data_IF_781195676700
#
_entry.id   IF_781195676700
#
_cell.length_a   1.000
_cell.length_b   1.000
_cell.length_c   1.000
_cell.angle_alpha   90.00
_cell.angle_beta   90.00
_cell.angle_gamma   90.00
#
_symmetry.space_group_name_H-M   'P 1'
#
loop_
_entity.id
_entity.type
_entity.pdbx_description
1 polymer ?
#
# COMPACT_ATOMS: atom_id res chain seq x y z
N UNK A 1 24.26 -3.91 15.65
CA UNK A 1 25.48 -2.71 15.32
C UNK A 1 25.09 -2.18 13.50
N UNK A 2 25.28 -3.15 12.79
CA UNK A 2 25.12 -3.20 10.71
C UNK A 2 23.83 -2.32 11.08
N UNK A 3 22.77 -2.89 11.73
CA UNK A 3 21.33 -2.60 11.74
C UNK A 3 21.68 -1.15 11.75
N UNK A 4 22.15 -0.16 13.05
CA UNK A 4 22.38 1.30 13.55
C UNK A 4 22.67 1.88 12.04
N UNK A 5 23.48 1.41 11.55
CA UNK A 5 24.46 2.35 10.91
C UNK A 5 23.48 2.36 9.46
N UNK A 6 23.21 1.05 9.09
CA UNK A 6 22.18 0.97 7.83
C UNK A 6 20.85 2.03 7.92
N UNK A 7 20.50 1.88 9.48
CA UNK A 7 19.68 2.23 9.60
C UNK A 7 19.51 4.17 9.39
N UNK A 8 20.75 4.68 9.79
CA UNK A 8 20.90 5.76 9.49
C UNK A 8 21.17 6.87 8.74
N UNK A 9 21.40 5.85 7.65
CA UNK A 9 21.55 6.26 6.24
C UNK A 9 20.16 5.86 5.46
N UNK A 10 19.07 5.34 5.84
CA UNK A 10 17.92 5.26 5.27
C UNK A 10 17.46 6.30 5.79
N UNK A 11 17.43 6.47 7.24
CA UNK A 11 16.72 7.45 7.44
C UNK A 11 16.77 8.36 7.00
N UNK A 12 17.32 8.86 6.49
CA UNK A 12 18.07 10.11 5.69
C UNK A 12 16.80 10.26 4.38
N UNK A 13 17.11 8.96 3.59
CA UNK A 13 16.15 8.54 2.43
C UNK A 13 14.70 8.54 2.91
N UNK A 14 14.82 7.79 3.85
CA UNK A 14 13.05 7.84 4.19
C UNK A 14 12.48 8.95 4.27
N UNK A 15 13.32 10.10 5.21
CA UNK A 15 12.46 11.09 5.72
C UNK A 15 12.46 12.12 4.58
N UNK A 16 13.37 11.92 3.53
CA UNK A 16 13.41 12.59 2.18
C UNK A 16 12.18 12.26 1.09
N UNK A 17 12.38 11.04 0.66
CA UNK A 17 11.10 10.55 0.46
C UNK A 17 10.10 10.67 1.08
N UNK A 18 9.77 9.89 1.92
CA UNK A 18 8.73 10.75 2.65
C UNK A 18 8.18 11.98 2.46
N UNK A 19 9.06 13.73 2.40
CA UNK A 19 8.57 14.28 2.31
C UNK A 19 8.20 14.82 1.15
N UNK A 20 8.95 14.34 -0.31
CA UNK A 20 8.54 14.79 -1.30
C UNK A 20 7.27 14.00 -2.41
N UNK A 21 6.85 13.05 -1.21
CA UNK A 21 5.68 12.10 -1.75
C UNK A 21 4.47 13.23 -1.05
N UNK A 22 4.43 14.13 -0.09
CA UNK A 22 3.28 14.22 0.29
C UNK A 22 3.43 15.86 -0.38
N UNK A 23 4.48 16.58 -0.84
CA UNK A 23 4.67 17.72 -1.12
C UNK A 23 4.22 17.62 -2.30
N UNK A 24 5.02 16.28 -3.30
CA UNK A 24 4.73 16.91 -4.36
C UNK A 24 3.77 15.70 -5.91
N UNK A 25 3.50 14.24 -4.56
CA UNK A 25 2.57 13.17 -5.02
C UNK A 25 1.06 13.69 -4.41
N UNK A 26 1.43 13.24 -3.69
CA UNK A 26 -0.17 13.66 -3.22
C UNK A 26 -0.95 14.99 -3.07
N UNK A 27 -0.71 15.58 -3.49
CA UNK A 27 -0.93 17.36 -3.06
C UNK A 27 -2.01 17.15 -2.29
N UNK A 28 -1.75 16.92 -1.39
CA UNK A 28 -2.99 17.27 -0.22
C UNK A 28 -3.63 17.89 0.02
N UNK A 29 -5.15 18.42 0.16
CA UNK A 29 -5.76 19.58 0.17
C UNK A 29 -6.05 19.42 1.96
N UNK A 30 -5.88 20.48 2.55
CA UNK A 30 -6.25 21.09 4.13
C UNK A 30 -7.49 19.96 4.41
N UNK A 31 -7.20 19.32 5.69
CA UNK A 31 -8.17 18.60 6.44
C UNK A 31 -8.45 17.10 5.14
N UNK A 32 -8.10 17.14 4.25
CA UNK A 32 -8.43 15.58 3.37
C UNK A 32 -7.59 14.45 4.06
N UNK A 33 -8.47 13.31 3.98
CA UNK A 33 -7.85 12.09 4.45
C UNK A 33 -7.18 11.81 3.59
N UNK A 34 -6.31 10.89 4.19
CA UNK A 34 -4.97 9.95 3.56
C UNK A 34 -5.16 8.17 3.83
N UNK A 35 -5.34 7.47 2.96
CA UNK A 35 -5.25 6.03 2.76
C UNK A 35 -3.77 5.84 2.54
N UNK A 36 -3.40 5.17 3.06
CA UNK A 36 -1.82 4.19 3.05
C UNK A 36 -2.39 3.04 2.50
N UNK A 37 -2.11 2.47 1.96
CA UNK A 37 -1.35 0.95 1.22
C UNK A 37 0.40 0.10 1.15
N UNK A 38 0.52 -0.25 1.98
CA UNK A 38 1.83 -0.69 1.89
C UNK A 38 2.14 -1.68 1.98
N UNK A 39 3.04 -1.92 2.01
CA UNK A 39 3.87 -3.60 2.92
C UNK A 39 4.38 -3.47 4.03
N UNK A 40 4.34 -4.52 4.86
CA UNK A 40 4.88 -4.23 6.64
C UNK A 40 6.02 -3.56 6.35
N UNK A 41 6.79 -4.25 5.28
CA UNK A 41 8.31 -3.89 5.73
C UNK A 41 8.81 -2.51 5.35
N UNK A 42 7.63 -1.89 4.67
CA UNK A 42 7.91 -0.10 4.81
C UNK A 42 7.15 0.70 5.81
N UNK A 43 7.06 0.46 7.38
CA UNK A 43 6.23 0.61 8.13
C UNK A 43 7.60 2.26 8.36
N UNK A 44 8.58 2.09 8.64
CA UNK A 44 9.26 3.79 8.59
C UNK A 44 9.29 4.70 7.46
N UNK A 45 9.13 4.21 6.62
CA UNK A 45 8.39 5.56 5.62
C UNK A 45 7.06 5.36 5.86
N UNK A 46 6.05 4.71 6.09
CA UNK A 46 4.82 4.90 6.65
C UNK A 46 4.56 6.23 7.74
N UNK A 47 5.38 5.49 8.91
CA UNK A 47 5.35 6.90 9.94
C UNK A 47 5.89 8.14 9.60
N UNK A 48 6.64 8.25 8.94
CA UNK A 48 6.93 9.34 8.14
C UNK A 48 6.07 10.27 7.44
N UNK A 49 5.38 9.43 6.26
CA UNK A 49 4.64 9.94 5.31
C UNK A 49 3.47 10.68 6.11
N UNK A 50 3.38 9.63 7.73
CA UNK A 50 1.89 10.63 7.92
C UNK A 50 2.33 11.68 8.83
N UNK A 51 3.35 11.63 9.34
CA UNK A 51 3.74 12.59 10.43
C UNK A 51 3.64 13.64 9.14
N UNK A 52 3.95 14.08 7.96
CA UNK A 52 4.48 14.95 7.31
C UNK A 52 2.66 15.55 6.91
N UNK A 53 2.24 14.70 6.43
CA UNK A 53 0.55 14.49 6.19
C UNK A 53 0.32 15.33 6.81
N UNK A 54 0.27 14.93 8.39
CA UNK A 54 -0.50 15.74 9.29
C UNK A 54 0.46 17.39 9.45
N UNK A 55 1.70 17.27 9.07
CA UNK A 55 1.93 18.31 9.47
C UNK A 55 1.68 19.75 8.31
N UNK A 56 1.33 18.79 6.99
CA UNK A 56 0.98 19.35 6.01
C UNK A 56 -0.34 20.00 6.37
N UNK A 57 -1.60 19.73 7.04
CA UNK A 57 -2.94 19.70 7.52
C UNK A 57 -4.37 18.78 6.88
N UNK A 58 -3.82 17.59 6.48
CA UNK A 58 -4.30 16.43 6.67
C UNK A 58 -5.08 15.92 7.73
N UNK A 59 -6.35 15.47 6.75
CA UNK A 59 -7.52 15.18 7.71
C UNK A 59 -6.66 13.83 8.61
N UNK A 60 -7.48 12.67 8.59
CA UNK A 60 -6.88 11.54 9.33
C UNK A 60 -6.36 10.55 8.15
N UNK A 61 -5.29 10.26 8.60
CA UNK A 61 -4.14 8.89 8.08
C UNK A 61 -4.40 7.91 8.22
N UNK A 62 -4.90 7.10 7.48
CA UNK A 62 -5.08 5.84 7.84
C UNK A 62 -4.74 4.43 7.09
N UNK A 63 -3.69 3.49 7.82
CA UNK A 63 -3.04 2.61 6.84
C UNK A 63 -3.22 1.42 7.14
N UNK A 64 -3.18 0.76 5.39
CA UNK A 64 -3.78 -0.02 5.95
C UNK A 64 -2.25 -1.58 5.04
N UNK A 65 -1.73 -2.27 5.77
CA UNK A 65 -0.59 -2.80 5.38
C UNK A 65 -0.74 -4.38 4.84
N UNK A 66 -0.02 -4.99 4.38
CA UNK A 66 -0.20 -5.85 3.98
C UNK A 66 1.08 -6.96 4.65
N UNK A 67 1.11 -8.20 4.13
CA UNK A 67 2.71 -8.52 4.52
C UNK A 67 2.73 -10.20 3.34
N UNK A 68 4.41 -10.21 2.94
CA UNK A 68 4.70 -11.03 2.09
C UNK A 68 4.11 -12.63 2.39
N UNK A 69 4.77 -12.92 3.36
CA UNK A 69 4.40 -14.09 4.17
C UNK A 69 3.20 -14.32 4.13
N UNK A 70 2.30 -13.52 4.29
CA UNK A 70 0.83 -13.67 4.78
C UNK A 70 0.52 -14.46 3.38
N UNK A 71 0.52 -13.34 2.75
CA UNK A 71 -0.07 -13.59 1.12
C UNK A 71 0.40 -15.41 0.49
N UNK A 72 2.24 -15.03 0.56
CA UNK A 72 2.44 -17.02 0.52
C UNK A 72 1.58 -17.70 0.95
N UNK A 73 1.10 -17.88 2.36
CA UNK A 73 0.97 -18.48 2.72
C UNK A 73 -0.37 -18.93 2.46
N UNK A 74 -1.50 -17.90 1.78
CA UNK A 74 -2.49 -18.64 1.20
C UNK A 74 -2.53 -19.10 -0.07
N UNK A 75 -1.42 -18.81 -0.69
CA UNK A 75 -1.40 -19.09 -2.12
C UNK A 75 -0.69 -20.84 -1.63
N UNK A 76 0.24 -21.23 -0.72
CA UNK A 76 0.62 -22.34 -0.42
C UNK A 76 -0.66 -23.53 0.10
N UNK A 77 -1.12 -22.67 1.42
CA UNK A 77 -2.36 -23.56 1.83
C UNK A 77 -3.99 -23.42 1.97
N UNK A 78 -3.64 -22.10 1.30
CA UNK A 78 -5.24 -22.23 1.49
C UNK A 78 -6.11 -22.75 0.35
N UNK A 79 -7.35 -23.13 0.18
CA UNK A 79 -7.98 -24.15 -0.08
C UNK A 79 -8.43 -23.15 -2.04
N UNK A 80 -9.21 -24.38 -2.65
CA UNK A 80 -8.63 -23.79 -3.77
C UNK A 80 -9.71 -22.73 -4.15
N UNK A 81 -11.06 -22.92 -3.59
CA UNK A 81 -11.99 -21.70 -3.76
C UNK A 81 -11.82 -20.25 -3.05
N UNK A 82 -10.46 -20.65 -2.00
CA UNK A 82 -10.10 -19.10 -2.00
C UNK A 82 -9.77 -18.12 -3.08
N UNK A 83 -9.02 -18.89 -3.58
CA UNK A 83 -8.18 -17.93 -4.70
C UNK A 83 -9.14 -17.32 -6.01
N UNK A 84 -10.80 -17.03 -5.88
CA UNK A 84 -11.73 -16.64 -6.39
C UNK A 84 -12.43 -15.24 -5.64
N UNK A 85 -11.87 -15.52 -4.76
CA UNK A 85 -12.26 -14.53 -3.39
C UNK A 85 -11.41 -13.15 -3.48
N UNK A 86 -12.06 -11.90 -3.01
CA UNK A 86 -11.51 -10.65 -2.81
C UNK A 86 -12.06 -10.51 -1.80
N UNK A 87 -11.69 -9.57 -0.93
CA UNK A 87 -11.83 -8.62 0.40
C UNK A 87 -12.92 -8.02 -0.03
N UNK A 88 -14.30 -7.88 -0.73
CA UNK A 88 -15.15 -7.04 -1.43
C UNK A 88 -15.54 -6.05 -0.09
N UNK A 89 -16.05 -5.88 1.16
CA UNK A 89 -15.82 -5.13 2.25
C UNK A 89 -14.65 -4.01 2.26
N UNK A 90 -13.46 -4.41 2.08
CA UNK A 90 -12.47 -3.73 2.26
C UNK A 90 -12.43 -2.71 0.87
N UNK A 91 -12.59 -3.61 -0.17
CA UNK A 91 -12.49 -2.44 -1.89
C UNK A 91 -14.19 -1.68 -1.49
N UNK A 92 -14.91 -2.07 -1.08
CA UNK A 92 -16.12 -0.75 -0.78
C UNK A 92 -15.91 0.15 0.20
N UNK A 93 -15.64 0.01 1.40
CA UNK A 93 -14.99 0.56 1.98
C UNK A 93 -14.13 1.63 1.52
N UNK A 94 -12.91 1.20 0.73
CA UNK A 94 -11.80 2.10 -0.02
C UNK A 94 -12.99 2.94 -0.56
N UNK A 95 -13.69 2.45 -1.63
CA UNK A 95 -14.68 3.55 -2.73
C UNK A 95 -15.42 4.18 -1.89
N UNK A 96 -16.18 3.97 -0.81
CA UNK A 96 -16.86 4.81 0.38
C UNK A 96 -15.69 6.25 0.13
N UNK A 97 -14.48 5.51 1.01
CA UNK A 97 -13.40 6.57 1.20
C UNK A 97 -13.40 7.73 0.27
N UNK A 98 -13.19 6.95 -1.15
CA UNK A 98 -13.35 7.63 -2.19
C UNK A 98 -13.66 9.15 -2.50
N UNK A 99 -14.99 8.49 -2.46
CA UNK A 99 -16.42 9.04 -2.48
C UNK A 99 -16.23 10.17 -1.41
N UNK A 100 -15.86 10.15 -0.49
CA UNK A 100 -15.73 11.13 0.46
C UNK A 100 -13.95 12.12 0.25
N UNK A 101 -13.73 12.00 -0.80
CA UNK A 101 -12.73 12.97 -1.31
C UNK A 101 -11.09 12.35 -0.37
N UNK A 102 -11.20 11.16 -0.07
CA UNK A 102 -10.00 11.03 0.58
C UNK A 102 -8.84 10.33 -0.57
N UNK A 103 -7.38 10.66 -0.28
CA UNK A 103 -6.44 10.33 -1.18
C UNK A 103 -5.86 9.03 -0.91
N UNK A 104 -5.31 8.53 -2.01
CA UNK A 104 -4.98 7.54 -1.61
C UNK A 104 -3.23 7.20 -2.40
N UNK A 105 -2.69 6.50 -1.70
CA UNK A 105 -0.96 6.30 -1.56
C UNK A 105 -0.86 4.99 -1.87
N UNK A 106 -0.06 4.45 -2.99
CA UNK A 106 0.11 2.91 -2.56
C UNK A 106 1.67 3.29 -2.92
N UNK A 107 2.09 1.83 -1.83
CA UNK A 107 3.90 2.10 -1.24
C UNK A 107 4.08 0.54 -1.95
N UNK A 108 4.52 0.72 -3.02
CA UNK A 108 4.78 -1.06 -3.73
C UNK A 108 6.41 -1.52 -3.42
N UNK A 109 6.71 -2.41 -2.76
CA UNK A 109 7.86 -3.14 -2.61
C UNK A 109 8.25 -4.82 -2.82
N UNK A 110 7.14 -5.12 -3.64
CA UNK A 110 7.55 -6.20 -3.66
C UNK A 110 8.73 -7.36 -4.50
N UNK A 111 9.18 -8.45 -3.76
CA UNK A 111 9.81 -8.88 -4.39
C UNK A 111 8.96 -9.64 -5.60
N UNK A 112 9.76 -9.58 -6.54
CA UNK A 112 9.16 -10.39 -7.76
C UNK A 112 9.21 -11.80 -7.97
N UNK A 113 10.20 -12.38 -7.22
CA UNK A 113 9.91 -13.83 -7.25
C UNK A 113 9.48 -14.22 -5.78
N UNK A 114 8.64 -13.49 -4.80
CA UNK A 114 8.04 -14.50 -4.00
C UNK A 114 7.12 -15.17 -4.47
N UNK A 115 6.51 -15.47 -5.44
CA UNK A 115 4.94 -16.12 -6.29
C UNK A 115 5.86 -17.16 -7.24
N UNK A 116 6.88 -17.45 -7.43
CA UNK A 116 7.65 -18.16 -8.39
C UNK A 116 7.67 -19.66 -8.30
N UNK A 117 7.28 -20.00 -7.15
CA UNK A 117 7.08 -21.44 -7.18
C UNK A 117 5.42 -21.87 -6.79
N UNK A 118 5.21 -20.61 -7.25
CA UNK A 118 3.26 -20.80 -7.10
C UNK A 118 2.70 -21.15 -7.95
N UNK A 119 1.95 -21.82 -8.42
CA UNK A 119 0.94 -22.23 -9.66
C UNK A 119 0.17 -21.27 -10.36
N UNK A 120 0.83 -20.41 -11.77
CA UNK A 120 0.34 -19.38 -11.90
C UNK A 120 -0.92 -18.93 -12.01
N UNK A 121 -1.78 -20.11 -12.42
CA UNK A 121 -3.30 -20.24 -12.29
C UNK A 121 -3.99 -19.82 -10.86
N UNK A 122 -3.08 -20.31 -9.61
CA UNK A 122 -4.00 -19.51 -8.82
C UNK A 122 -4.03 -18.06 -8.15
N UNK A 123 -1.79 -17.82 -8.81
CA UNK A 123 -1.99 -16.19 -8.57
C UNK A 123 -2.91 -15.78 -9.98
N UNK A 124 -3.29 -16.03 -10.76
CA UNK A 124 -4.03 -15.08 -11.85
C UNK A 124 -5.33 -15.21 -11.01
N UNK A 125 -5.98 -16.10 -10.81
CA UNK A 125 -7.48 -16.38 -10.41
C UNK A 125 -7.65 -14.98 -9.05
N UNK A 126 -6.60 -15.15 -8.09
CA UNK A 126 -6.57 -14.62 -6.94
C UNK A 126 -6.25 -12.30 -7.41
N UNK A 127 -5.87 -12.49 -8.55
CA UNK A 127 -5.47 -11.22 -9.26
C UNK A 127 -6.60 -10.39 -9.85
N UNK A 128 -7.13 -11.57 -10.53
CA UNK A 128 -8.72 -11.13 -11.40
C UNK A 128 -9.71 -10.92 -10.26
N UNK A 129 -9.73 -11.80 -9.14
CA UNK A 129 -10.58 -11.63 -7.61
C UNK A 129 -10.51 -10.34 -7.08
N UNK A 130 -9.22 -9.48 -7.15
CA UNK A 130 -9.02 -8.35 -6.25
C UNK A 130 -9.33 -7.47 -7.68
N UNK A 131 -8.80 -7.29 -8.86
CA UNK A 131 -9.33 -6.17 -9.78
C UNK A 131 -10.77 -5.99 -10.05
N UNK A 132 -11.54 -7.45 -9.77
CA UNK A 132 -12.93 -7.12 -10.12
C UNK A 132 -13.73 -6.59 -9.24
N UNK A 133 -12.72 -6.33 -7.76
CA UNK A 133 -13.38 -6.26 -6.63
C UNK A 133 -12.85 -4.72 -5.91
N UNK A 134 -11.50 -4.51 -6.70
CA UNK A 134 -11.18 -3.42 -6.42
C UNK A 134 -11.88 -1.63 -7.62
N UNK A 135 -12.21 -2.84 -8.74
CA UNK A 135 -12.53 -1.52 -10.34
C UNK A 135 -13.27 -0.46 -9.86
N UNK A 136 -14.83 -0.64 -9.17
CA UNK A 136 -15.46 0.28 -8.97
C UNK A 136 -14.79 1.55 -7.95
N UNK A 137 -13.83 1.36 -6.97
CA UNK A 137 -12.90 2.31 -6.28
C UNK A 137 -12.24 2.79 -6.84
N UNK A 138 -11.14 1.81 -7.97
CA UNK A 138 -10.32 2.59 -8.41
C UNK A 138 -10.26 3.27 -9.81
N UNK A 139 -11.82 3.08 -10.43
CA UNK A 139 -12.09 4.20 -11.19
C UNK A 139 -12.84 5.17 -10.42
N UNK A 140 -12.90 6.01 -9.10
CA UNK A 140 -12.76 6.90 -8.35
C UNK A 140 -11.57 7.90 -8.12
N UNK A 141 -10.86 7.33 -8.44
CA UNK A 141 -9.62 8.23 -7.56
C UNK A 141 -8.21 8.29 -8.43
N UNK A 142 -7.44 8.86 -8.58
CA UNK A 142 -6.00 8.82 -9.60
C UNK A 142 -4.92 8.36 -8.46
N UNK A 143 -4.35 7.07 -8.54
CA UNK A 143 -3.71 6.51 -7.32
C UNK A 143 -2.47 7.05 -7.73
N UNK A 144 -1.92 7.70 -6.30
CA UNK A 144 -0.01 7.66 -5.91
C UNK A 144 0.06 6.86 -5.88
N UNK A 145 1.43 5.89 -6.62
CA UNK A 145 2.11 4.88 -6.41
C UNK A 145 3.50 5.22 -5.90
N UNK A 146 4.26 4.81 -4.83
CA UNK A 146 5.83 4.79 -4.73
C UNK A 146 6.36 3.95 -4.46
N UNK A 147 7.53 3.44 -5.05
CA UNK A 147 8.04 2.48 -5.13
C UNK A 147 9.56 2.00 -3.42
N UNK A 148 8.80 1.62 -2.89
CA UNK A 148 10.05 1.40 -1.67
C UNK A 148 11.12 1.14 -1.81
N UNK A 149 11.54 0.33 -2.30
CA UNK A 149 12.84 -0.34 -2.11
C UNK A 149 13.43 -0.12 -3.59
N UNK A 150 13.02 0.74 -4.07
CA UNK A 150 14.04 1.16 -5.53
C UNK A 150 14.45 2.26 -5.00
N UNK A 151 13.90 3.01 -4.41
CA UNK A 151 14.33 3.83 -3.66
C UNK A 151 15.07 4.70 -3.82
#
# INVERSE_FOLDING_TARGET
MIVLMFNDVDTKKIDKLAHLSIKRGVALQKGQNLLITAPLESLPLVRKIAEYAYKEGAGLVTPLFNDSDITLSRFKFGNDESFNVAANWLYNGMGEAFDNNTARMAIAGDDPMLLSEIDPNKVSRANKANAVAYKPARERITEFKINWKXX
#
